data_IF_312569924172
#
_entry.id   IF_312569924172
#
_cell.length_a   1.000
_cell.length_b   1.000
_cell.length_c   1.000
_cell.angle_alpha   90.00
_cell.angle_beta   90.00
_cell.angle_gamma   90.00
#
_symmetry.space_group_name_H-M   'P 1'
#
loop_
_entity.id
_entity.type
_entity.pdbx_description
1 polymer ?
#
# COMPACT_ATOMS: atom_id res chain seq x y z
N UNK A 1 18.47 -0.71 -32.89
CA UNK A 1 17.02 -1.21 -33.23
C UNK A 1 16.39 -0.81 -31.50
N UNK A 2 15.35 0.15 -31.89
CA UNK A 2 14.70 0.64 -30.68
C UNK A 2 13.42 -0.64 -30.17
N UNK A 3 13.14 -1.60 -31.53
CA UNK A 3 12.32 -3.05 -30.91
C UNK A 3 13.00 -3.71 -30.35
N UNK A 4 14.38 -3.59 -30.46
CA UNK A 4 15.35 -4.91 -29.36
C UNK A 4 15.24 -4.05 -27.44
N UNK A 5 15.80 -2.82 -28.11
CA UNK A 5 15.16 -1.45 -26.66
C UNK A 5 14.20 -2.35 -26.09
N UNK A 6 13.19 -2.09 -26.63
CA UNK A 6 11.49 -1.78 -25.84
C UNK A 6 10.99 -3.67 -25.62
N UNK A 7 12.33 -4.26 -25.75
CA UNK A 7 11.42 -6.35 -25.85
C UNK A 7 12.64 -6.45 -24.51
N UNK A 8 13.78 -5.96 -24.27
CA UNK A 8 14.51 -6.30 -23.19
C UNK A 8 13.57 -5.43 -21.67
N UNK A 9 13.41 -3.70 -22.14
CA UNK A 9 12.39 -3.38 -21.20
C UNK A 9 11.26 -4.15 -21.16
N UNK A 10 10.40 -4.57 -21.68
CA UNK A 10 9.24 -5.28 -21.54
C UNK A 10 9.25 -6.99 -20.42
N UNK A 11 10.31 -7.50 -20.74
CA UNK A 11 11.04 -8.30 -19.94
C UNK A 11 11.18 -7.98 -18.91
N UNK A 12 11.98 -7.12 -18.76
CA UNK A 12 12.09 -6.45 -17.58
C UNK A 12 10.61 -5.99 -16.59
N UNK A 13 9.97 -5.38 -17.55
CA UNK A 13 8.58 -4.79 -16.61
C UNK A 13 7.48 -5.95 -16.65
N UNK A 14 8.04 -7.11 -16.66
CA UNK A 14 7.31 -8.48 -17.15
C UNK A 14 8.13 -9.30 -15.72
N UNK A 15 9.30 -9.26 -15.64
CA UNK A 15 9.75 -9.55 -14.00
C UNK A 15 9.57 -8.58 -12.55
N UNK A 16 9.30 -7.46 -12.81
CA UNK A 16 9.15 -6.90 -11.41
C UNK A 16 7.48 -7.13 -11.43
N UNK A 17 6.67 -7.54 -12.38
CA UNK A 17 5.37 -7.65 -11.45
C UNK A 17 5.94 -9.32 -10.57
N UNK A 18 6.57 -10.15 -10.93
CA UNK A 18 6.72 -10.98 -10.31
C UNK A 18 7.32 -10.75 -8.68
N UNK A 19 8.46 -9.97 -8.63
CA UNK A 19 9.09 -9.36 -7.08
C UNK A 19 7.42 -8.45 -6.65
N UNK A 20 6.69 -8.16 -7.51
CA UNK A 20 5.80 -7.14 -7.07
C UNK A 20 4.62 -8.46 -6.10
N UNK A 21 4.33 -9.05 -6.86
CA UNK A 21 3.45 -10.29 -6.20
C UNK A 21 4.19 -10.89 -4.85
N UNK A 22 5.56 -11.29 -5.07
CA UNK A 22 5.93 -11.80 -4.30
C UNK A 22 6.30 -11.35 -2.74
N UNK A 23 6.34 -9.57 -3.03
CA UNK A 23 6.13 -8.56 -1.50
C UNK A 23 4.75 -8.55 -0.87
N UNK A 24 3.26 -8.98 -1.65
CA UNK A 24 2.35 -8.87 -1.49
C UNK A 24 1.82 -9.36 -0.40
N UNK A 25 2.78 -11.51 -1.39
CA UNK A 25 2.66 -12.12 -0.69
C UNK A 25 3.37 -12.22 0.48
N UNK A 26 4.20 -12.14 0.76
CA UNK A 26 4.88 -12.13 1.80
C UNK A 26 4.69 -10.90 2.91
N UNK A 27 4.11 -9.72 2.67
CA UNK A 27 3.83 -8.63 3.71
C UNK A 27 2.24 -9.29 4.16
N UNK A 28 1.01 -9.70 3.48
CA UNK A 28 0.26 -10.56 3.93
C UNK A 28 0.44 -11.68 4.66
N UNK A 29 1.60 -11.93 4.76
CA UNK A 29 2.09 -13.50 5.45
C UNK A 29 2.53 -13.80 6.19
N UNK A 30 3.72 -12.40 6.21
CA UNK A 30 4.96 -12.23 7.44
C UNK A 30 5.31 -10.90 7.79
N UNK A 31 5.44 -10.61 9.03
CA UNK A 31 6.42 -9.49 8.66
C UNK A 31 5.79 -9.03 10.09
N UNK A 32 6.39 -7.79 10.50
CA UNK A 32 5.86 -6.44 11.35
C UNK A 32 4.48 -6.06 11.07
N UNK A 33 3.71 -5.82 12.17
CA UNK A 33 2.30 -5.35 11.88
C UNK A 33 2.65 -3.45 11.83
N UNK A 34 2.11 -3.21 10.82
CA UNK A 34 2.15 -1.45 10.57
C UNK A 34 1.54 -0.79 11.47
N UNK A 35 2.59 0.50 12.03
CA UNK A 35 2.01 1.14 13.10
C UNK A 35 0.81 1.94 12.51
N UNK A 36 0.13 2.60 13.63
CA UNK A 36 -1.21 3.22 13.05
C UNK A 36 -1.13 4.21 12.08
N UNK A 37 -0.10 5.05 12.11
CA UNK A 37 0.22 5.90 11.30
C UNK A 37 1.54 5.60 10.43
N UNK A 38 1.79 4.90 9.42
CA UNK A 38 2.72 4.29 8.45
C UNK A 38 4.23 5.20 8.30
N UNK A 39 3.06 6.46 8.10
CA UNK A 39 3.75 7.40 6.62
C UNK A 39 3.72 8.80 7.50
N UNK A 40 4.55 9.66 7.09
CA UNK A 40 4.81 11.09 7.45
C UNK A 40 3.80 11.55 6.36
N UNK A 41 3.30 12.58 7.32
CA UNK A 41 2.14 13.42 7.07
C UNK A 41 0.63 12.81 6.73
N UNK A 42 0.54 11.53 7.29
CA UNK A 42 -0.37 10.78 7.45
C UNK A 42 -1.25 11.17 8.30
N UNK A 43 -1.94 12.74 8.03
CA UNK A 43 -2.59 13.48 9.48
C UNK A 43 -4.24 13.90 9.43
N UNK A 44 -4.56 13.22 7.54
CA UNK A 44 -6.27 12.67 7.52
C UNK A 44 -7.08 12.00 8.42
N UNK A 45 -8.02 12.27 8.19
CA UNK A 45 -9.11 11.60 9.26
C UNK A 45 -8.89 10.10 9.50
N UNK A 46 -8.83 9.15 8.60
CA UNK A 46 -9.01 7.90 8.46
C UNK A 46 -7.05 7.47 9.17
N UNK A 47 -6.41 8.33 9.58
CA UNK A 47 -5.10 7.89 9.85
C UNK A 47 -5.13 8.71 11.46
N UNK A 48 -5.69 9.33 11.90
CA UNK A 48 -5.84 10.00 13.06
C UNK A 48 -6.83 9.72 13.96
N UNK A 49 -8.32 9.09 13.42
CA UNK A 49 -9.43 9.07 13.75
C UNK A 49 -9.56 7.83 13.92
N UNK A 50 -9.43 7.03 13.11
CA UNK A 50 -9.69 4.98 12.57
C UNK A 50 -8.50 4.28 13.39
N UNK A 51 -8.94 3.23 13.75
CA UNK A 51 -7.92 2.18 13.92
C UNK A 51 -7.25 1.27 13.06
N UNK A 52 -6.28 0.98 13.18
CA UNK A 52 -5.80 0.38 12.10
C UNK A 52 -5.55 -1.66 12.60
N UNK A 53 -6.19 -2.22 11.98
CA UNK A 53 -7.30 -2.05 10.65
C UNK A 53 -8.36 -1.48 10.75
N UNK A 54 -9.38 -0.90 9.53
CA UNK A 54 -10.29 -0.05 10.01
C UNK A 54 -11.31 -1.15 10.28
N UNK A 55 -12.36 -0.49 11.17
CA UNK A 55 -13.47 -1.09 11.74
C UNK A 55 -14.32 -1.06 10.02
N UNK A 56 -15.56 -1.95 10.16
CA UNK A 56 -16.51 -2.13 9.53
C UNK A 56 -17.63 -0.83 8.82
N UNK A 57 -17.65 -0.24 9.92
CA UNK A 57 -18.23 1.19 9.98
C UNK A 57 -17.00 2.48 10.54
N UNK A 58 -16.52 3.28 9.36
CA UNK A 58 -15.75 3.89 9.84
C UNK A 58 -16.56 5.13 10.86
N UNK A 59 -17.62 5.75 10.66
CA UNK A 59 -17.74 7.07 11.65
C UNK A 59 -19.31 6.51 12.16
N UNK A 60 -20.01 6.16 13.32
CA UNK A 60 -21.34 6.49 13.71
C UNK A 60 -21.91 8.05 13.79
N UNK A 61 -20.56 8.81 14.52
CA UNK A 61 -21.16 10.30 14.60
C UNK A 61 -20.47 11.15 13.67
N UNK A 62 -20.49 12.15 13.11
CA UNK A 62 -19.51 13.09 12.12
C UNK A 62 -18.22 13.37 13.11
N UNK A 63 -16.94 13.32 12.63
CA UNK A 63 -16.22 13.90 13.89
C UNK A 63 -15.72 15.42 13.46
N UNK A 64 -15.67 15.70 14.51
CA UNK A 64 -15.81 17.37 14.31
C UNK A 64 -13.88 17.51 14.01
N UNK A 65 -13.71 18.27 12.66
CA UNK A 65 -12.45 18.59 12.26
C UNK A 65 -11.81 19.97 12.79
N UNK A 66 -10.56 20.55 12.85
CA UNK A 66 -9.58 21.29 14.23
C UNK A 66 -8.96 21.88 13.03
#
# INVERSE_FOLDING_TARGET
>A
DFNMLSSIGAFGFGLSQLVFLYVVVKTITSGEKAPQSPWEGADTLEWTQLPSPAPYHSFETPPVIK
#
